data_IF_212523043555
#
_entry.id   IF_212523043555
#
_cell.length_a   1.000
_cell.length_b   1.000
_cell.length_c   1.000
_cell.angle_alpha   90.00
_cell.angle_beta   90.00
_cell.angle_gamma   90.00
#
_symmetry.space_group_name_H-M   'P 1'
#
loop_
_entity.id
_entity.type
_entity.pdbx_description
1 polymer ?
#
# COMPACT_ATOMS: atom_id res chain seq x y z
N UNK A 1 -6.51 -2.22 42.95
CA UNK A 1 -5.96 -2.67 41.70
C UNK A 1 -5.00 -2.09 40.75
N UNK A 2 -3.92 -2.41 40.79
CA UNK A 2 -2.70 -2.13 40.44
C UNK A 2 -3.10 -1.63 38.31
N UNK A 3 -2.62 -0.37 37.87
CA UNK A 3 -3.41 -0.26 36.78
C UNK A 3 -2.46 -0.63 35.50
N UNK A 4 -2.04 -1.30 34.85
CA UNK A 4 -1.45 -1.14 33.81
C UNK A 4 -0.78 0.24 32.71
N UNK A 5 0.05 0.38 32.21
CA UNK A 5 0.86 1.70 32.32
C UNK A 5 2.08 1.30 31.01
N UNK A 6 1.32 1.03 29.59
CA UNK A 6 3.02 0.69 28.84
C UNK A 6 3.76 2.13 28.83
N UNK A 7 4.49 1.89 28.77
CA UNK A 7 5.92 3.31 28.61
C UNK A 7 6.32 4.13 27.60
N UNK A 8 5.93 3.12 26.24
CA UNK A 8 6.14 3.49 24.86
C UNK A 8 5.16 3.74 24.16
N UNK A 9 3.87 3.74 25.02
CA UNK A 9 2.14 3.86 24.34
C UNK A 9 2.30 5.18 22.90
N UNK A 10 3.01 6.20 23.26
CA UNK A 10 3.17 7.28 22.35
C UNK A 10 3.96 6.66 20.72
N UNK A 11 5.24 6.03 21.77
CA UNK A 11 5.48 5.77 20.11
C UNK A 11 4.96 4.77 19.07
N UNK A 12 4.38 3.82 19.91
CA UNK A 12 3.18 3.02 19.43
C UNK A 12 2.16 3.56 18.97
N UNK A 13 1.86 4.66 18.85
CA UNK A 13 0.74 5.71 18.62
C UNK A 13 0.95 6.14 17.34
N UNK A 14 2.66 6.33 17.59
CA UNK A 14 3.23 7.26 15.76
C UNK A 14 3.49 6.17 14.69
N UNK A 15 3.76 4.73 15.48
CA UNK A 15 3.82 3.66 14.31
C UNK A 15 2.52 3.29 13.73
N UNK A 16 1.20 3.22 14.61
CA UNK A 16 0.36 3.20 14.08
C UNK A 16 -0.47 4.55 12.56
N UNK A 17 -0.08 5.73 12.95
CA UNK A 17 -0.61 6.79 12.32
C UNK A 17 0.56 7.11 10.66
N UNK A 18 1.94 6.25 10.95
CA UNK A 18 2.84 5.89 9.66
C UNK A 18 2.19 4.88 9.13
N UNK A 19 1.65 3.97 9.59
CA UNK A 19 1.39 2.61 8.79
C UNK A 19 -0.22 3.05 7.90
N UNK A 20 -0.51 3.99 8.49
CA UNK A 20 -2.01 4.60 7.73
C UNK A 20 -1.33 5.73 6.30
N UNK A 21 -0.61 6.47 6.96
CA UNK A 21 0.08 7.35 6.22
C UNK A 21 0.94 6.42 4.83
N UNK A 22 1.53 5.62 5.14
CA UNK A 22 1.69 4.39 3.89
C UNK A 22 0.70 3.26 3.50
N UNK A 23 -0.11 3.25 4.20
CA UNK A 23 -1.20 2.52 2.95
C UNK A 23 -1.88 3.81 2.42
N UNK A 24 -2.36 4.83 2.62
CA UNK A 24 -2.41 5.73 2.00
C UNK A 24 -1.53 6.33 0.58
N UNK A 25 -0.36 6.27 1.03
CA UNK A 25 1.08 6.77 -0.18
C UNK A 25 0.60 5.23 -1.13
N UNK A 26 0.36 4.02 -0.81
CA UNK A 26 0.33 2.64 -1.41
C UNK A 26 -0.50 2.66 -2.38
N UNK A 27 -2.10 3.39 -1.78
CA UNK A 27 -3.31 3.11 -2.43
C UNK A 27 -3.12 4.52 -3.55
N UNK A 28 -2.41 5.13 -3.36
CA UNK A 28 -2.24 6.94 -4.43
C UNK A 28 -1.46 6.21 -5.91
N UNK A 29 -0.31 5.08 -5.24
CA UNK A 29 0.70 5.04 -6.18
C UNK A 29 -0.28 3.52 -7.25
N UNK A 30 -1.01 3.11 -6.73
CA UNK A 30 -2.50 1.93 -7.22
C UNK A 30 -3.36 2.76 -7.90
N UNK A 31 -3.48 3.32 -7.73
CA UNK A 31 -4.43 4.89 -8.53
C UNK A 31 -3.73 4.70 -9.63
N UNK A 32 -2.61 5.78 -9.37
CA UNK A 32 -1.56 6.27 -10.34
C UNK A 32 -1.31 5.16 -11.44
N UNK A 33 -1.00 3.55 -11.03
CA UNK A 33 -0.64 2.97 -11.76
C UNK A 33 -1.55 2.46 -12.73
N UNK A 34 -2.94 2.73 -12.19
CA UNK A 34 -4.44 2.28 -12.85
C UNK A 34 -4.38 3.10 -14.34
N UNK A 35 -4.28 4.65 -13.71
CA UNK A 35 -4.66 5.56 -14.71
C UNK A 35 -4.23 5.59 -15.43
N UNK A 36 -2.53 5.57 -15.41
CA UNK A 36 -1.53 4.95 -16.65
C UNK A 36 -1.60 3.93 -17.29
N UNK A 37 -2.29 3.11 -16.94
CA UNK A 37 -2.40 2.04 -17.69
C UNK A 37 -4.22 2.52 -18.62
N UNK A 38 -4.84 2.92 -17.85
CA UNK A 38 -6.21 3.35 -19.01
C UNK A 38 -5.47 4.32 -19.84
N UNK A 39 -4.93 5.24 -19.65
CA UNK A 39 -3.94 5.90 -20.91
C UNK A 39 -3.73 5.33 -21.94
N UNK A 40 -2.64 4.06 -21.07
CA UNK A 40 -2.22 3.30 -22.60
C UNK A 40 -3.53 2.27 -23.25
N UNK A 41 -4.18 1.76 -22.51
CA UNK A 41 -5.60 1.42 -23.36
C UNK A 41 -6.24 2.20 -24.01
N UNK A 42 -6.48 3.44 -24.09
CA UNK A 42 -7.08 4.63 -24.77
C UNK A 42 -6.44 4.85 -25.78
N UNK A 43 -4.85 4.75 -25.56
CA UNK A 43 -4.08 5.43 -27.33
C UNK A 43 -4.01 3.98 -28.30
N UNK A 44 -4.26 2.61 -27.44
CA UNK A 44 -4.15 1.55 -28.53
C UNK A 44 -5.90 1.34 -28.75
N UNK A 45 -6.80 1.79 -28.01
CA UNK A 45 -7.98 1.83 -29.23
C UNK A 45 -8.21 2.86 -29.88
N UNK A 46 -7.51 4.17 -29.76
CA UNK A 46 -7.44 4.53 -30.90
C UNK A 46 -6.64 4.25 -32.37
N UNK A 47 -5.91 3.60 -32.09
CA UNK A 47 -5.17 3.28 -33.02
C UNK A 47 -5.75 2.12 -33.94
N UNK A 48 -6.48 1.48 -33.04
CA UNK A 48 -7.46 0.53 -34.06
C UNK A 48 -8.44 1.04 -34.45
N UNK A 49 -9.20 2.35 -33.73
CA UNK A 49 -10.12 2.87 -34.56
C UNK A 49 -9.38 3.40 -35.91
N UNK A 50 -8.25 4.61 -35.81
CA UNK A 50 -7.82 4.73 -37.01
C UNK A 50 -7.39 3.22 -38.04
N UNK A 51 -6.96 2.55 -37.54
CA UNK A 51 -6.61 1.01 -38.60
C UNK A 51 -7.78 0.34 -39.47
N UNK A 52 -8.96 0.65 -38.74
CA UNK A 52 -10.41 0.54 -39.29
C UNK A 52 -10.91 1.23 -40.23
N UNK A 53 -10.70 2.56 -40.03
CA UNK A 53 -10.55 3.68 -41.04
C UNK A 53 -10.05 3.42 -42.08
N UNK A 54 -8.65 2.96 -42.17
CA UNK A 54 -8.29 2.99 -43.12
C UNK A 54 -8.45 1.92 -43.87
N UNK A 55 -8.98 0.58 -43.10
CA UNK A 55 -9.43 -0.41 -44.12
C UNK A 55 -10.87 0.36 -44.31
N UNK A 56 -11.89 0.46 -43.73
CA UNK A 56 -13.30 0.94 -44.98
C UNK A 56 -12.96 2.14 -45.74
N UNK A 57 -12.45 2.81 -45.58
CA UNK A 57 -11.75 3.87 -46.70
C UNK A 57 -11.12 3.23 -47.88
N UNK A 58 -10.27 1.82 -47.83
CA UNK A 58 -9.67 1.68 -48.93
C UNK A 58 -10.85 0.57 -49.37
N UNK A 59 -12.19 0.23 -49.09
CA UNK A 59 -13.39 -0.09 -49.96
C UNK A 59 -13.96 0.94 -50.60
N UNK A 60 -14.49 1.96 -50.21
CA UNK A 60 -15.09 3.04 -50.68
C UNK A 60 -13.98 4.19 -51.37
N UNK A 61 -14.37 4.34 -52.62
CA UNK A 61 -13.51 5.43 -53.53
C UNK A 61 -12.48 6.47 -52.59
N UNK A 62 -11.60 5.63 -53.22
CA UNK A 62 -9.87 6.37 -52.36
C UNK A 62 -9.77 8.02 -52.25
N UNK A 63 -9.65 8.39 -50.96
CA UNK A 63 -9.55 9.83 -50.84
C UNK A 63 -7.75 9.50 -50.11
N UNK A 64 -6.70 9.44 -51.36
CA UNK A 64 -5.33 9.43 -50.89
C UNK A 64 -5.07 10.04 -49.70
N UNK A 65 -4.97 11.35 -49.11
CA UNK A 65 -5.19 12.33 -48.50
C UNK A 65 -5.28 12.23 -47.44
N UNK A 66 -6.26 11.48 -47.14
CA UNK A 66 -7.10 10.60 -45.82
C UNK A 66 -6.56 9.37 -45.46
N UNK A 67 -6.38 8.61 -46.49
CA UNK A 67 -5.49 7.21 -45.61
C UNK A 67 -4.04 7.95 -45.20
N UNK A 68 -3.69 8.83 -46.33
CA UNK A 68 -2.13 9.14 -45.62
C UNK A 68 -2.03 9.90 -44.44
N UNK A 69 -2.97 10.77 -43.86
CA UNK A 69 -3.62 11.71 -42.62
C UNK A 69 -3.45 10.21 -41.61
N UNK A 70 -4.23 9.07 -41.91
CA UNK A 70 -4.85 8.46 -40.59
C UNK A 70 -3.49 7.64 -40.72
N UNK A 71 -2.33 7.23 -41.65
CA UNK A 71 -1.86 6.10 -41.47
C UNK A 71 -0.86 7.18 -40.56
N UNK A 72 -0.16 8.73 -40.90
CA UNK A 72 0.71 9.37 -39.92
C UNK A 72 0.01 9.26 -38.60
N UNK A 73 -1.39 9.38 -38.57
CA UNK A 73 -1.57 9.34 -37.03
C UNK A 73 -1.42 7.85 -36.64
N UNK A 74 -1.63 7.01 -37.31
CA UNK A 74 -1.30 5.48 -36.29
C UNK A 74 0.43 5.14 -36.16
N UNK A 75 1.27 6.20 -37.04
CA UNK A 75 2.55 5.97 -36.50
C UNK A 75 2.83 7.04 -34.98
N UNK A 76 2.20 8.19 -35.26
CA UNK A 76 2.65 8.96 -34.04
C UNK A 76 1.61 8.28 -32.49
N UNK A 77 0.44 7.44 -33.02
CA UNK A 77 -0.10 6.84 -31.25
C UNK A 77 0.79 5.70 -30.89
N UNK A 78 1.47 5.17 -31.81
CA UNK A 78 2.59 3.88 -31.70
C UNK A 78 3.57 4.25 -31.06
N UNK A 79 3.59 5.93 -31.03
CA UNK A 79 4.95 6.30 -30.15
C UNK A 79 5.08 6.64 -29.22
N UNK A 80 3.45 7.67 -29.18
CA UNK A 80 2.88 8.02 -27.54
C UNK A 80 2.33 6.39 -27.04
N UNK A 81 2.13 5.15 -27.65
CA UNK A 81 2.27 4.29 -26.69
C UNK A 81 3.56 3.68 -26.11
N UNK A 82 4.94 3.82 -26.78
CA UNK A 82 5.65 3.66 -26.56
C UNK A 82 6.14 4.43 -25.24
N UNK A 83 5.98 5.56 -25.26
CA UNK A 83 6.80 6.47 -24.21
C UNK A 83 5.24 6.46 -23.01
N UNK A 84 3.98 6.34 -23.09
CA UNK A 84 3.51 5.76 -21.86
C UNK A 84 3.22 4.29 -21.40
N UNK A 85 3.87 3.72 -22.55
CA UNK A 85 4.62 2.30 -22.01
C UNK A 85 5.87 2.32 -21.04
N UNK A 86 6.75 3.33 -20.63
CA UNK A 86 7.92 3.34 -19.72
C UNK A 86 7.40 4.11 -18.65
N UNK A 87 5.87 4.93 -18.47
CA UNK A 87 5.01 6.10 -17.94
C UNK A 87 4.50 4.59 -16.65
N UNK A 88 4.11 3.63 -17.91
CA UNK A 88 3.51 2.23 -16.53
C UNK A 88 4.16 1.40 -16.25
N UNK A 89 5.50 1.50 -16.53
CA UNK A 89 6.60 0.85 -15.86
C UNK A 89 7.45 1.45 -14.50
N UNK A 90 7.24 2.76 -15.15
CA UNK A 90 7.68 3.84 -14.11
C UNK A 90 6.63 3.99 -12.51
N UNK A 91 5.14 3.87 -12.90
CA UNK A 91 4.53 3.39 -11.88
C UNK A 91 4.42 2.00 -11.26
N UNK A 92 4.37 1.54 -12.30
CA UNK A 92 4.74 -0.15 -11.55
C UNK A 92 6.00 -0.28 -10.29
N UNK A 93 7.06 0.08 -10.66
CA UNK A 93 7.90 0.43 -10.27
C UNK A 93 7.73 0.98 -8.35
N UNK A 94 7.14 2.38 -8.99
CA UNK A 94 6.61 3.35 -7.68
C UNK A 94 5.81 2.11 -6.21
N UNK A 95 4.21 1.39 -7.26
CA UNK A 95 3.76 0.77 -6.69
C UNK A 95 4.45 -0.33 -5.68
N UNK A 96 5.53 -1.13 -6.15
CA UNK A 96 6.68 -1.89 -5.60
C UNK A 96 7.27 -1.23 -4.18
N UNK A 97 8.20 -0.24 -4.87
CA UNK A 97 8.73 1.10 -3.45
C UNK A 97 7.49 1.01 -2.57
N UNK A 98 6.37 1.30 -3.10
CA UNK A 98 5.30 1.88 -1.68
C UNK A 98 4.43 0.44 -0.84
N UNK A 99 5.35 -0.65 -1.74
CA UNK A 99 4.51 -2.04 -0.93
C UNK A 99 5.56 -2.16 0.06
N UNK A 100 7.11 -2.45 -0.16
CA UNK A 100 7.79 -2.07 0.46
C UNK A 100 8.16 -1.54 1.78
N UNK A 101 7.99 -0.26 1.40
CA UNK A 101 7.53 0.73 3.05
C UNK A 101 6.86 0.57 3.50
N UNK A 102 5.54 -0.22 3.22
CA UNK A 102 4.16 -0.22 3.53
C UNK A 102 4.37 -1.46 4.80
N UNK A 103 5.08 -2.30 3.80
CA UNK A 103 5.47 -3.84 4.49
C UNK A 103 6.47 -3.53 5.89
N UNK A 104 7.35 -2.74 5.52
CA UNK A 104 8.60 -2.24 6.93
C UNK A 104 7.89 -1.40 7.84
N UNK A 105 7.04 -0.70 7.52
CA UNK A 105 6.53 -0.10 8.45
C UNK A 105 5.69 -0.94 9.65
N UNK A 106 4.68 -1.92 8.91
CA UNK A 106 3.85 -2.71 9.66
C UNK A 106 4.42 -3.71 10.30
N UNK A 107 5.60 -4.33 9.96
CA UNK A 107 6.90 -4.96 10.70
C UNK A 107 7.20 -4.29 12.32
N UNK A 108 7.67 -3.19 11.92
CA UNK A 108 8.38 -2.48 13.00
C UNK A 108 6.87 -1.98 14.08
N UNK A 109 5.67 -1.89 13.59
CA UNK A 109 4.46 -1.64 14.38
C UNK A 109 4.34 -2.32 14.80
N UNK A 110 4.11 -4.14 14.27
CA UNK A 110 4.04 -5.13 14.55
C UNK A 110 4.57 -5.40 15.93
N UNK A 111 5.93 -5.43 15.85
CA UNK A 111 7.05 -5.68 16.94
C UNK A 111 6.68 -4.98 18.07
N UNK A 112 6.62 -3.32 17.79
CA UNK A 112 5.88 -2.67 19.21
C UNK A 112 4.82 -2.94 19.63
N UNK A 113 3.69 -3.57 18.84
CA UNK A 113 2.39 -4.50 19.29
C UNK A 113 3.21 -5.26 20.92
N UNK A 114 3.89 -6.48 19.82
CA UNK A 114 4.27 -7.68 20.76
C UNK A 114 5.23 -7.23 22.00
N UNK A 115 5.81 -5.69 22.36
CA UNK A 115 6.89 -5.36 23.29
C UNK A 115 5.50 -4.82 24.07
N UNK A 116 4.81 -4.41 23.95
CA UNK A 116 3.39 -4.43 24.67
C UNK A 116 2.88 -5.12 25.55
N UNK A 117 2.43 -6.12 24.54
CA UNK A 117 1.77 -7.51 25.06
C UNK A 117 2.86 -8.23 26.08
N UNK A 118 4.24 -8.00 25.54
CA UNK A 118 5.20 -8.76 26.75
C UNK A 118 4.76 -8.38 28.16
N UNK A 119 5.39 -6.31 28.05
CA UNK A 119 5.27 -5.79 29.35
C UNK A 119 3.99 -6.13 30.05
N UNK A 120 2.60 -6.23 29.14
CA UNK A 120 1.28 -6.45 29.79
C UNK A 120 1.60 -7.93 30.62
N UNK A 121 2.15 -9.51 30.03
CA UNK A 121 2.33 -10.24 30.94
C UNK A 121 3.62 -10.14 31.94
N UNK A 122 4.37 -9.49 32.13
CA UNK A 122 5.22 -9.53 33.18
C UNK A 122 4.42 -8.31 34.27
N UNK A 123 3.70 -7.25 33.89
CA UNK A 123 2.57 -6.72 34.66
C UNK A 123 2.03 -7.35 35.30
N UNK A 124 1.19 -8.64 34.50
CA UNK A 124 0.21 -9.29 35.55
C UNK A 124 1.29 -10.56 36.47
N UNK A 125 2.29 -11.13 35.89
CA UNK A 125 3.09 -11.40 36.55
C UNK A 125 3.25 -11.45 38.02
N UNK A 126 4.06 -10.05 37.85
CA UNK A 126 4.09 -9.23 38.89
C UNK A 126 3.11 -8.58 40.25
N UNK A 127 2.01 -8.56 39.09
CA UNK A 127 1.05 -8.51 40.64
C UNK A 127 0.33 -9.86 41.17
N UNK A 128 0.39 -11.05 40.84
CA UNK A 128 0.53 -12.11 40.69
C UNK A 128 1.02 -12.49 42.00
N UNK A 129 2.59 -12.29 41.90
CA UNK A 129 3.79 -12.38 42.87
C UNK A 129 3.31 -11.53 44.19
N UNK A 130 2.93 -10.21 44.16
CA UNK A 130 2.87 -9.25 45.12
C UNK A 130 1.38 -9.96 46.25
N UNK A 131 0.28 -10.25 45.53
CA UNK A 131 -0.73 -11.20 46.01
C UNK A 131 -0.27 -12.27 46.47
N UNK A 132 0.14 -13.59 46.13
CA UNK A 132 0.82 -14.47 46.64
C UNK A 132 1.29 -14.23 48.39
N UNK A 133 2.46 -13.15 48.10
CA UNK A 133 2.94 -12.96 49.01
C UNK A 133 2.27 -12.26 50.19
N UNK A 134 1.00 -11.51 49.98
CA UNK A 134 0.70 -10.73 50.84
C UNK A 134 -0.68 -11.73 51.42
N UNK A 135 -0.56 -12.58 50.86
CA UNK A 135 -1.51 -14.22 51.57
C UNK A 135 -0.74 -14.75 52.10
N UNK A 136 0.54 -15.10 52.06
CA UNK A 136 1.56 -15.56 53.00
C UNK A 136 1.73 -15.47 53.83
N UNK A 137 1.63 -14.00 54.08
CA UNK A 137 2.02 -12.76 55.38
C UNK A 137 0.79 -13.02 55.93
N UNK A 138 -0.51 -12.55 55.27
CA UNK A 138 -1.47 -13.23 56.05
C UNK A 138 -2.31 -14.42 57.12
N UNK A 139 -1.47 -15.12 56.29
CA UNK A 139 -1.47 -16.84 56.55
C UNK A 139 -0.60 -17.47 57.92
N UNK A 140 0.51 -16.41 57.92
CA UNK A 140 1.67 -16.61 58.52
C UNK A 140 1.34 -15.83 60.33
N UNK A 141 0.91 -14.29 59.70
CA UNK A 141 0.14 -13.71 61.22
C UNK A 141 -0.67 -14.08 61.64
N UNK A 142 -1.87 -15.43 61.16
CA UNK A 142 -3.14 -15.66 61.38
C UNK A 142 -2.25 -17.21 62.43
N UNK A 143 -1.23 -17.86 61.68
CA UNK A 143 -0.63 -19.63 62.98
C UNK A 143 -0.10 -19.02 63.76
N UNK A 144 0.64 -17.77 64.13
CA UNK A 144 1.22 -17.07 64.96
C UNK A 144 0.88 -17.14 66.19
N UNK A 145 -0.56 -16.90 66.51
CA UNK A 145 -1.47 -16.67 67.53
C UNK A 145 -2.15 -18.14 68.25
#
# INVERSE_FOLDING_TARGET
MAKFIYKMQNILDIKYKLEDQAKTEFSMAVNRLRTEEEKLEQIYASIEECQRKIRESSENKLNVLELNYLAQSVEYKKEQAKIQKKQVQVAEINVEKARVKLNEIMVDRKTHEKLKENAFEDFKREINEQESKEIDELVSFRGSK
#
